data_IF_501177684822
#
_entry.id   IF_501177684822
#
_cell.length_a   1.000
_cell.length_b   1.000
_cell.length_c   1.000
_cell.angle_alpha   90.00
_cell.angle_beta   90.00
_cell.angle_gamma   90.00
#
_symmetry.space_group_name_H-M   'P 1'
#
loop_
_entity.id
_entity.type
_entity.pdbx_description
1 polymer ?
#
# COMPACT_ATOMS: atom_id res chain seq x y z
N UNK A 1 -5.36 6.10 -20.20
CA UNK A 1 -3.96 6.23 -19.07
C UNK A 1 -5.61 7.20 -18.38
N UNK A 2 -6.14 6.40 -18.13
CA UNK A 2 -7.21 6.76 -16.50
C UNK A 2 -7.00 7.75 -15.92
N UNK A 3 -8.07 8.69 -15.57
CA UNK A 3 -7.98 9.21 -14.56
C UNK A 3 -7.84 9.02 -13.32
N UNK A 4 -8.51 7.91 -13.01
CA UNK A 4 -7.69 7.26 -11.73
C UNK A 4 -6.36 6.74 -11.62
N UNK A 5 -5.56 6.66 -12.80
CA UNK A 5 -4.12 6.75 -12.58
C UNK A 5 -3.58 8.09 -12.53
N UNK A 6 -4.20 9.41 -13.06
CA UNK A 6 -3.70 10.13 -12.68
C UNK A 6 -4.07 10.86 -11.37
N UNK A 7 -5.19 10.56 -10.76
CA UNK A 7 -5.01 10.87 -9.32
C UNK A 7 -4.29 9.90 -8.08
N UNK A 8 -4.42 8.66 -8.37
CA UNK A 8 -3.08 8.04 -7.48
C UNK A 8 -1.76 7.98 -7.75
N UNK A 9 -1.05 8.65 -8.97
CA UNK A 9 -0.01 9.51 -9.32
C UNK A 9 0.17 10.55 -8.72
N UNK A 10 -0.99 11.75 -8.85
CA UNK A 10 -0.50 13.05 -8.46
C UNK A 10 -0.36 12.66 -7.20
N UNK A 11 -1.16 12.54 -6.27
CA UNK A 11 -0.78 12.11 -4.83
C UNK A 11 0.81 11.66 -4.20
N UNK A 12 1.12 10.87 -4.60
CA UNK A 12 2.59 10.74 -4.72
C UNK A 12 3.42 11.28 -4.77
N UNK A 13 3.37 12.13 -6.24
CA UNK A 13 4.43 13.14 -6.82
C UNK A 13 4.24 14.30 -6.32
N UNK A 14 3.19 15.01 -5.65
CA UNK A 14 2.64 15.64 -4.85
C UNK A 14 3.69 15.66 -3.48
N UNK A 15 3.44 14.51 -2.37
CA UNK A 15 4.24 13.94 -1.35
C UNK A 15 5.91 14.06 -1.69
N UNK A 16 6.36 13.44 -2.69
CA UNK A 16 7.80 13.49 -2.91
C UNK A 16 8.23 15.04 -3.49
N UNK A 17 7.34 15.68 -4.27
CA UNK A 17 7.89 17.30 -4.56
C UNK A 17 7.93 17.84 -3.13
N UNK A 18 6.76 17.82 -1.84
CA UNK A 18 6.89 18.31 -1.22
C UNK A 18 8.66 18.23 -0.15
N UNK A 19 8.91 16.92 -0.07
CA UNK A 19 10.10 16.20 0.28
C UNK A 19 11.30 16.87 -0.42
N UNK A 20 11.31 16.68 -1.83
CA UNK A 20 12.20 17.36 -2.12
C UNK A 20 12.21 18.79 -1.84
N UNK A 21 11.29 19.92 -1.76
CA UNK A 21 11.16 21.08 -1.32
C UNK A 21 12.04 21.67 0.02
N UNK A 22 11.51 19.96 0.67
CA UNK A 22 11.89 20.48 2.66
C UNK A 22 13.32 20.13 2.64
N UNK A 23 13.76 19.31 1.94
CA UNK A 23 15.11 18.81 2.10
C UNK A 23 15.82 19.37 1.21
N UNK A 24 15.54 20.75 0.59
CA UNK A 24 16.37 21.12 -0.49
C UNK A 24 17.40 20.34 -1.75
N UNK A 25 16.39 19.42 -1.77
CA UNK A 25 17.41 18.09 -3.27
C UNK A 25 16.45 18.08 -4.37
N UNK A 26 16.76 17.41 -5.52
CA UNK A 26 15.86 17.22 -6.81
C UNK A 26 14.77 16.54 -6.48
N UNK A 27 13.85 16.83 -7.20
CA UNK A 27 12.76 16.22 -7.06
C UNK A 27 13.12 14.55 -7.38
N UNK A 28 13.97 14.58 -8.57
CA UNK A 28 14.55 13.74 -9.03
C UNK A 28 15.38 12.26 -8.26
N UNK A 29 15.83 13.62 -7.47
CA UNK A 29 16.20 12.66 -6.22
C UNK A 29 15.69 11.98 -5.36
N UNK A 30 13.92 13.06 -5.07
CA UNK A 30 13.59 12.59 -3.51
C UNK A 30 12.86 11.06 -3.94
N UNK A 31 12.51 11.29 -5.12
CA UNK A 31 11.33 10.09 -6.20
C UNK A 31 12.88 8.78 -6.04
N UNK A 32 14.27 8.84 -6.29
CA UNK A 32 15.01 7.60 -6.33
C UNK A 32 15.38 7.38 -4.75
N UNK A 33 15.10 7.90 -3.62
CA UNK A 33 15.00 7.67 -2.24
C UNK A 33 13.99 7.26 -2.01
N UNK A 34 12.96 7.48 -2.65
CA UNK A 34 11.48 6.68 -2.10
C UNK A 34 11.82 5.35 -2.97
N UNK A 35 12.09 5.41 -4.08
CA UNK A 35 12.03 3.98 -4.39
C UNK A 35 13.15 2.91 -3.92
N UNK A 36 13.89 3.46 -2.95
CA UNK A 36 15.11 2.58 -2.56
C UNK A 36 14.53 2.38 -1.47
N UNK A 37 14.12 3.15 -0.90
CA UNK A 37 13.19 3.00 0.69
C UNK A 37 12.27 1.78 0.84
N UNK A 38 10.91 1.80 -0.21
CA UNK A 38 9.99 1.04 0.30
C UNK A 38 10.03 -0.14 -0.16
N UNK A 39 11.32 -1.02 -1.13
CA UNK A 39 11.44 -2.36 -0.72
C UNK A 39 11.83 -2.72 0.68
N UNK A 40 12.73 -2.07 1.01
CA UNK A 40 12.57 -2.45 2.54
C UNK A 40 11.86 -1.81 3.47
N UNK A 41 10.86 -1.28 3.34
CA UNK A 41 9.67 -0.97 4.37
C UNK A 41 8.84 -1.89 3.85
N UNK A 42 8.20 -2.61 3.04
CA UNK A 42 7.59 -3.45 2.38
C UNK A 42 8.00 -4.66 3.21
N UNK A 43 9.50 -5.31 3.17
CA UNK A 43 10.04 -6.01 3.72
C UNK A 43 9.77 -6.24 4.95
N UNK A 44 9.95 -4.93 6.06
CA UNK A 44 9.74 -4.90 7.46
C UNK A 44 8.10 -5.27 8.07
N UNK A 45 7.65 -4.61 7.11
CA UNK A 45 5.88 -5.08 7.06
C UNK A 45 5.71 -6.42 7.17
N UNK A 46 5.73 -6.86 5.87
CA UNK A 46 5.70 -8.72 5.60
C UNK A 46 6.51 -9.24 6.62
N UNK A 47 7.61 -9.40 7.61
CA UNK A 47 8.21 -9.34 8.34
C UNK A 47 7.29 -9.24 9.28
N UNK A 48 7.09 -8.69 9.98
CA UNK A 48 5.53 -8.07 11.30
C UNK A 48 4.14 -9.19 11.40
N UNK A 49 3.75 -8.67 9.81
CA UNK A 49 2.39 -9.15 9.26
C UNK A 49 2.52 -10.98 9.30
N UNK A 50 3.67 -11.60 9.49
CA UNK A 50 4.02 -13.00 9.70
C UNK A 50 3.54 -13.45 10.92
N UNK A 51 2.94 -12.53 12.07
CA UNK A 51 2.75 -13.05 13.15
C UNK A 51 0.97 -12.31 13.22
N UNK A 52 0.01 -13.37 13.83
CA UNK A 52 -1.23 -12.39 14.44
C UNK A 52 -1.07 -11.16 15.03
N UNK A 53 -0.43 -11.00 15.77
CA UNK A 53 -0.34 -10.01 17.06
C UNK A 53 -0.10 -8.53 15.94
N UNK A 54 1.25 -9.08 14.92
CA UNK A 54 1.69 -7.84 14.12
C UNK A 54 0.86 -7.26 13.01
N UNK A 55 0.04 -8.45 12.52
CA UNK A 55 -0.82 -7.99 11.53
C UNK A 55 -2.18 -7.38 12.43
N UNK A 56 -2.43 -7.46 13.67
CA UNK A 56 -3.29 -6.84 14.53
C UNK A 56 -2.46 -5.00 14.83
N UNK A 57 -1.61 -5.31 15.22
CA UNK A 57 -0.65 -4.12 15.40
C UNK A 57 -1.14 -3.06 14.17
N UNK A 58 -0.40 -3.72 12.73
CA UNK A 58 -0.57 -3.08 11.41
C UNK A 58 -1.99 -2.57 11.14
N UNK A 59 -3.19 -3.64 11.21
CA UNK A 59 -4.33 -2.84 11.29
C UNK A 59 -4.67 -1.86 12.06
N UNK A 60 -4.81 -2.18 13.18
CA UNK A 60 -4.75 -1.11 14.56
C UNK A 60 -4.39 0.21 13.94
N UNK A 61 -2.79 0.51 13.59
CA UNK A 61 -2.10 1.93 12.98
C UNK A 61 -3.01 2.50 12.10
N UNK A 62 -2.74 1.36 11.05
CA UNK A 62 -4.19 2.14 9.78
C UNK A 62 -5.33 2.03 9.82
N UNK A 63 -6.01 1.66 10.90
CA UNK A 63 -7.33 2.22 11.18
C UNK A 63 -7.32 2.90 12.09
N UNK A 64 -6.65 3.86 12.83
CA UNK A 64 -6.37 4.69 13.79
C UNK A 64 -5.59 5.76 13.38
N UNK A 65 -4.76 5.81 12.71
CA UNK A 65 -3.19 6.25 12.25
C UNK A 65 -3.87 7.68 11.22
N UNK A 66 -5.27 7.72 10.92
CA UNK A 66 -5.12 8.62 9.68
C UNK A 66 -4.05 9.11 8.93
N UNK A 67 -3.17 8.29 8.51
CA UNK A 67 -1.81 8.60 7.72
C UNK A 67 -2.16 9.02 6.37
N UNK A 68 -3.51 8.91 5.91
CA UNK A 68 -3.60 8.83 4.20
C UNK A 68 -3.83 10.63 3.97
N UNK A 69 -4.00 11.33 4.81
CA UNK A 69 -4.13 12.71 4.86
C UNK A 69 -2.52 13.73 4.34
N UNK A 70 -1.23 12.79 4.97
CA UNK A 70 -0.41 13.05 4.19
C UNK A 70 0.10 13.26 2.91
N UNK A 71 -0.96 12.47 2.01
CA UNK A 71 -1.16 11.98 0.46
C UNK A 71 -1.63 13.08 -0.14
N UNK A 72 -2.61 13.61 0.72
CA UNK A 72 -3.84 14.73 0.22
C UNK A 72 -3.33 16.33 0.47
N UNK A 73 -2.25 16.45 1.40
CA UNK A 73 -1.85 17.76 2.12
C UNK A 73 -0.62 17.23 2.82
N UNK A 74 0.24 17.14 1.46
CA UNK A 74 1.75 16.77 1.92
C UNK A 74 2.55 18.12 3.15
N UNK A 75 1.93 19.17 3.41
CA UNK A 75 2.73 20.48 4.26
C UNK A 75 2.24 19.73 5.22
N UNK A 76 1.48 18.86 6.03
CA UNK A 76 1.34 18.23 7.07
C UNK A 76 2.46 17.54 7.67
N UNK A 77 3.29 17.16 6.76
CA UNK A 77 4.35 16.01 6.67
C UNK A 77 5.31 17.26 7.22
N UNK A 78 5.43 18.06 7.37
CA UNK A 78 6.02 18.96 8.53
C UNK A 78 5.82 19.73 9.27
N UNK A 79 6.61 20.28 10.05
CA UNK A 79 6.71 21.47 11.22
C UNK A 79 5.97 20.74 12.32
N UNK A 80 5.62 19.66 12.18
CA UNK A 80 5.25 18.79 13.62
C UNK A 80 6.22 17.92 14.37
N UNK A 81 6.50 17.96 15.34
CA UNK A 81 7.30 16.94 16.22
C UNK A 81 6.65 16.05 16.01
N UNK A 82 5.42 16.04 16.32
CA UNK A 82 4.16 15.15 16.45
C UNK A 82 4.58 13.88 14.90
N UNK A 83 4.80 14.50 14.11
CA UNK A 83 4.83 13.55 12.75
C UNK A 83 6.33 12.93 12.83
N UNK A 84 7.46 13.62 13.03
CA UNK A 84 8.63 13.13 13.05
C UNK A 84 8.63 12.00 14.13
N UNK A 85 7.76 12.00 15.32
CA UNK A 85 7.85 10.70 16.33
C UNK A 85 7.53 9.77 15.63
N UNK A 86 5.96 10.24 15.07
CA UNK A 86 4.93 9.02 14.88
C UNK A 86 5.50 8.08 13.33
N UNK A 87 6.72 8.84 12.67
CA UNK A 87 7.23 7.85 11.64
C UNK A 87 8.47 7.39 12.19
N UNK A 88 8.61 8.13 13.16
CA UNK A 88 9.75 6.92 13.88
C UNK A 88 9.05 5.93 14.64
N UNK A 89 8.06 6.00 15.32
CA UNK A 89 7.47 4.46 15.98
C UNK A 89 7.22 3.83 14.70
N UNK A 90 6.57 4.33 13.69
CA UNK A 90 6.94 3.36 12.36
C UNK A 90 7.75 2.45 12.21
N UNK A 91 8.90 3.25 11.98
CA UNK A 91 10.18 2.57 12.06
C UNK A 91 10.55 1.79 12.89
N UNK A 92 10.49 1.75 13.73
CA UNK A 92 10.62 1.22 15.42
C UNK A 92 9.97 -0.31 14.81
N UNK A 93 8.59 -0.09 14.71
CA UNK A 93 7.89 -1.14 14.62
C UNK A 93 8.09 -1.91 13.38
N UNK A 94 8.30 -1.40 11.97
CA UNK A 94 8.46 -1.95 10.48
C UNK A 94 10.16 -2.58 10.69
N UNK A 95 10.99 -2.26 11.10
CA UNK A 95 12.68 -2.40 11.83
C UNK A 95 12.94 -3.24 12.70
N UNK A 96 12.19 -2.75 14.03
CA UNK A 96 12.67 -3.30 15.01
C UNK A 96 13.78 -2.44 15.86
N UNK A 97 14.62 -2.37 15.05
CA UNK A 97 15.84 -0.90 15.64
C UNK A 97 16.22 0.16 14.59
N UNK A 98 16.87 0.96 15.30
CA UNK A 98 17.27 1.85 14.72
C UNK A 98 18.41 2.09 13.77
N UNK A 99 19.47 1.05 14.29
CA UNK A 99 20.33 0.17 13.82
C UNK A 99 20.09 -0.07 12.15
N UNK A 100 19.01 -1.06 11.88
CA UNK A 100 18.57 -1.60 10.35
C UNK A 100 17.67 -0.25 9.61
N UNK A 101 16.71 0.97 10.17
CA UNK A 101 17.04 2.33 9.73
C UNK A 101 18.06 3.01 9.15
N UNK A 102 19.42 2.90 9.85
CA UNK A 102 20.50 3.59 9.62
C UNK A 102 21.03 2.79 8.03
N UNK A 103 21.01 1.39 8.48
CA UNK A 103 21.20 0.68 7.06
C UNK A 103 20.74 1.26 5.90
N UNK A 104 19.40 0.77 6.41
CA UNK A 104 18.75 1.49 4.94
C UNK A 104 18.51 2.67 4.19
N UNK A 105 18.52 3.73 5.30
CA UNK A 105 19.42 4.93 4.84
C UNK A 105 20.40 5.23 3.98
N UNK A 106 21.68 4.23 4.69
CA UNK A 106 22.94 4.22 4.55
C UNK A 106 23.07 3.57 2.92
N UNK A 107 21.95 2.65 2.53
CA UNK A 107 21.91 1.70 1.18
C UNK A 107 21.49 2.75 0.01
N UNK A 108 19.99 3.69 0.48
CA UNK A 108 19.51 4.70 -0.42
C UNK A 108 20.78 5.62 -0.37
N UNK A 109 21.38 6.31 0.32
CA UNK A 109 21.97 7.24 -0.04
C UNK A 109 23.63 6.54 -1.47
N UNK A 110 23.92 5.48 -0.96
CA UNK A 110 24.87 4.93 -2.06
C UNK A 110 24.46 4.86 -3.19
N UNK A 111 22.78 4.51 -3.28
CA UNK A 111 22.51 4.56 -4.53
C UNK A 111 21.88 5.99 -5.46
N UNK A 112 21.49 6.99 -4.40
CA UNK A 112 20.73 8.28 -4.97
C UNK A 112 21.74 9.32 -5.16
N UNK A 113 23.47 9.14 -4.65
CA UNK A 113 24.32 10.09 -4.70
C UNK A 113 23.30 11.43 -3.37
N UNK A 114 22.02 11.48 -2.91
CA UNK A 114 21.94 11.98 -1.70
C UNK A 114 22.32 11.72 -0.39
N UNK A 115 22.97 12.76 0.37
CA UNK A 115 23.35 12.79 1.58
C UNK A 115 22.31 11.67 2.90
N UNK A 116 23.48 11.17 3.23
CA UNK A 116 22.99 10.02 4.20
C UNK A 116 22.38 10.95 5.37
N UNK A 117 22.96 11.65 6.35
CA UNK A 117 22.03 12.92 6.94
C UNK A 117 21.03 13.38 6.68
N UNK A 118 20.31 13.70 5.28
CA UNK A 118 19.31 14.33 4.56
C UNK A 118 18.18 12.99 4.67
N UNK A 119 18.90 11.91 3.89
CA UNK A 119 17.83 10.43 3.83
C UNK A 119 17.61 10.03 5.71
N UNK A 120 18.41 10.39 6.43
CA UNK A 120 18.00 10.13 7.71
C UNK A 120 16.74 10.87 8.62
N UNK A 121 16.80 11.89 8.04
CA UNK A 121 15.48 12.80 8.40
C UNK A 121 14.48 12.83 7.98
N UNK A 122 14.53 12.21 6.22
CA UNK A 122 13.63 11.75 5.62
C UNK A 122 12.48 10.87 5.84
N UNK A 123 13.77 9.75 6.46
CA UNK A 123 13.30 8.55 6.82
C UNK A 123 12.15 8.72 7.40
N UNK A 124 11.76 9.16 8.47
CA UNK A 124 10.41 8.90 9.35
C UNK A 124 9.02 9.34 8.16
N UNK A 125 9.50 10.35 7.52
CA UNK A 125 8.94 10.90 7.02
C UNK A 125 8.30 10.06 5.36
N UNK A 126 9.10 9.20 5.12
CA UNK A 126 9.10 8.03 3.90
C UNK A 126 8.33 7.18 4.70
N UNK A 127 8.34 6.75 5.99
CA UNK A 127 7.91 5.80 6.75
C UNK A 127 6.19 6.05 6.71
N UNK A 128 5.84 7.59 6.95
CA UNK A 128 4.59 7.88 7.34
C UNK A 128 3.86 8.02 6.17
N UNK A 129 4.36 8.30 4.76
CA UNK A 129 3.95 8.24 3.87
C UNK A 129 3.70 6.96 3.16
N UNK A 130 4.53 6.39 3.07
CA UNK A 130 4.22 4.24 3.13
C UNK A 130 3.11 4.38 3.99
N UNK A 131 2.86 4.62 4.95
CA UNK A 131 1.78 4.06 6.09
C UNK A 131 0.51 4.68 5.47
N UNK A 132 0.69 6.16 4.97
CA UNK A 132 -0.70 7.00 4.62
C UNK A 132 -1.39 5.97 3.12
N UNK A 133 -0.23 5.39 2.33
CA UNK A 133 -0.57 4.41 1.01
C UNK A 133 -0.88 3.11 1.19
N UNK A 134 -0.67 2.87 2.31
CA UNK A 134 -1.10 0.83 2.99
C UNK A 134 -2.56 1.47 3.27
N UNK A 135 -2.81 2.70 4.18
CA UNK A 135 -4.20 3.02 4.81
C UNK A 135 -5.13 3.75 3.51
N UNK A 136 -4.88 4.28 2.43
CA UNK A 136 -5.25 4.25 1.31
C UNK A 136 -5.64 2.99 0.75
N UNK A 137 -4.82 1.76 0.81
CA UNK A 137 -4.81 0.90 0.03
C UNK A 137 -6.44 0.03 0.47
N UNK A 138 -5.56 0.29 2.35
CA UNK A 138 -7.28 -0.78 3.17
C UNK A 138 -8.55 -0.07 2.84
N UNK A 139 -8.59 1.13 2.63
CA UNK A 139 -9.86 1.98 2.67
C UNK A 139 -10.71 1.50 1.13
N UNK A 140 -9.90 0.91 -0.17
CA UNK A 140 -10.12 0.56 -1.24
C UNK A 140 -10.26 -1.07 -1.24
N UNK A 141 -10.04 -1.62 0.22
CA UNK A 141 -10.27 -3.35 0.03
C UNK A 141 -9.19 -3.92 -0.69
N UNK A 142 -8.04 -3.20 -1.14
CA UNK A 142 -6.73 -3.68 -1.90
C UNK A 142 -5.71 -3.95 -0.43
N UNK A 143 -5.27 -4.20 0.58
CA UNK A 143 -4.93 -4.38 1.51
C UNK A 143 -4.52 -5.56 1.10
N UNK A 144 -5.17 -6.53 1.22
CA UNK A 144 -5.28 -8.29 1.38
C UNK A 144 -4.42 -8.84 -0.34
N UNK A 145 -4.66 -7.71 -1.29
CA UNK A 145 -3.95 -8.10 -2.30
C UNK A 145 -2.27 -7.50 -2.23
N UNK A 146 -2.38 -6.21 -1.42
CA UNK A 146 -0.85 -6.11 -1.12
C UNK A 146 -0.13 -7.09 -0.35
N UNK A 147 -0.72 -7.73 0.54
CA UNK A 147 -0.05 -8.64 1.84
C UNK A 147 0.52 -9.82 0.71
N UNK A 148 -0.77 -10.28 0.22
CA UNK A 148 -0.88 -11.56 -0.41
C UNK A 148 0.62 -11.17 -1.25
N UNK A 149 0.96 -10.51 -2.14
CA UNK A 149 1.57 -10.26 -3.45
C UNK A 149 2.89 -10.45 -2.72
N UNK A 150 2.87 -9.61 -1.11
CA UNK A 150 4.29 -9.79 -0.67
C UNK A 150 4.61 -11.08 -0.15
N UNK A 151 3.57 -11.19 0.02
CA UNK A 151 3.75 -13.07 1.12
C UNK A 151 4.18 -14.22 0.01
N UNK A 152 3.04 -14.07 -1.00
CA UNK A 152 3.35 -15.20 -2.10
C UNK A 152 4.29 -15.04 -3.19
N UNK A 153 5.51 -14.20 -2.59
CA UNK A 153 6.66 -13.70 -3.92
C UNK A 153 6.37 -13.74 -4.91
N UNK A 154 5.63 -12.45 -5.62
CA UNK A 154 6.42 -11.42 -6.41
C UNK A 154 6.33 -12.41 -8.11
N UNK A 155 5.39 -12.62 -8.77
CA UNK A 155 4.91 -12.84 -9.93
C UNK A 155 3.77 -13.59 -10.59
N UNK A 156 2.82 -12.64 -9.87
CA UNK A 156 1.48 -12.75 -10.89
C UNK A 156 0.36 -11.83 -10.70
N UNK A 157 -0.34 -11.03 -11.77
CA UNK A 157 -1.51 -10.01 -11.17
C UNK A 157 -2.90 -11.32 -10.25
N UNK A 158 -2.80 -10.73 -9.02
CA UNK A 158 -3.85 -11.68 -8.56
C UNK A 158 -5.36 -11.61 -9.88
N UNK A 159 -5.79 -12.81 -10.59
CA UNK A 159 -6.94 -12.17 -11.06
C UNK A 159 -8.08 -11.22 -10.46
N UNK A 160 -8.36 -10.76 -10.90
CA UNK A 160 -9.88 -10.21 -10.31
C UNK A 160 -10.72 -11.01 -9.35
N UNK A 161 -11.14 -10.51 -8.33
CA UNK A 161 -12.49 -11.25 -7.50
C UNK A 161 -13.33 -11.64 -8.42
N UNK A 162 -13.17 -12.26 -9.24
CA UNK A 162 -14.51 -13.02 -9.84
C UNK A 162 -15.12 -13.66 -9.02
N UNK A 163 -15.48 -13.79 -7.53
CA UNK A 163 -15.35 -15.05 -7.28
C UNK A 163 -16.93 -14.80 -6.18
N UNK A 164 -17.70 -13.58 -6.37
CA UNK A 164 -19.02 -13.39 -6.04
C UNK A 164 -19.97 -13.54 -7.33
N UNK A 165 -19.54 -13.65 -8.15
CA UNK A 165 -20.30 -13.34 -9.52
C UNK A 165 -19.73 -15.15 -10.15
N UNK A 166 -18.84 -15.69 -9.56
CA UNK A 166 -18.73 -16.94 -10.46
C UNK A 166 -18.87 -18.10 -9.61
N UNK A 167 -18.84 -17.84 -8.39
CA UNK A 167 -19.84 -19.17 -7.40
C UNK A 167 -21.41 -18.72 -7.87
N UNK A 168 -22.02 -17.99 -8.01
CA UNK A 168 -23.21 -17.32 -8.02
C UNK A 168 -23.28 -17.83 -9.82
N UNK A 169 -22.55 -17.84 -10.38
CA UNK A 169 -22.58 -18.51 -12.23
C UNK A 169 -22.51 -20.10 -12.22
N UNK A 170 -21.20 -20.96 -11.43
CA UNK A 170 -21.60 -22.05 -10.72
C UNK A 170 -22.86 -22.78 -10.19
N UNK A 171 -23.65 -22.15 -9.12
CA UNK A 171 -24.53 -22.51 -8.80
C UNK A 171 -25.66 -22.38 -9.87
N UNK A 172 -25.35 -21.68 -11.01
CA UNK A 172 -26.96 -20.87 -11.81
C UNK A 172 -26.58 -22.00 -13.18
N UNK A 173 -25.42 -22.19 -13.80
CA UNK A 173 -25.48 -22.93 -14.99
C UNK A 173 -24.25 -24.07 -14.62
N UNK A 174 -24.69 -25.42 -14.39
CA UNK A 174 -24.48 -26.71 -14.13
C UNK A 174 -24.28 -27.50 -15.66
N UNK A 175 -25.12 -26.79 -16.50
CA UNK A 175 -25.46 -27.59 -18.09
C UNK A 175 -24.80 -26.84 -19.17
N UNK A 176 -24.83 -25.04 -19.06
CA UNK A 176 -23.95 -24.68 -19.94
C UNK A 176 -24.99 -24.78 -21.42
N UNK A 177 -26.14 -24.43 -20.99
CA UNK A 177 -27.34 -24.02 -21.96
C UNK A 177 -27.58 -23.12 -22.30
N UNK A 178 -27.24 -21.77 -21.55
CA UNK A 178 -27.98 -20.52 -21.56
C UNK A 178 -29.14 -20.30 -21.42
N UNK A 179 -30.11 -20.86 -21.28
CA UNK A 179 -31.76 -20.61 -21.24
C UNK A 179 -32.69 -20.84 -20.39
N UNK A 180 -32.26 -20.12 -19.28
CA UNK A 180 -33.52 -19.93 -18.40
C UNK A 180 -35.00 -20.48 -18.44
N UNK A 181 -35.31 -19.89 -19.61
CA UNK A 181 -36.52 -19.76 -20.29
C UNK A 181 -37.57 -21.09 -20.29
N UNK A 182 -36.83 -22.25 -21.17
CA UNK A 182 -37.43 -23.14 -21.57
C UNK A 182 -37.51 -24.07 -20.24
N UNK A 183 -37.05 -23.88 -18.80
CA UNK A 183 -37.56 -25.04 -18.06
C UNK A 183 -38.42 -24.09 -17.45
N UNK A 184 -39.01 -23.52 -17.43
CA UNK A 184 -40.29 -22.92 -16.70
C UNK A 184 -41.16 -22.98 -17.88
N UNK A 185 -41.27 -23.02 -18.44
CA UNK A 185 -42.19 -23.45 -20.13
C UNK A 185 -42.61 -24.80 -19.95
N UNK A 186 -41.15 -25.70 -19.76
CA UNK A 186 -41.56 -27.23 -19.87
C UNK A 186 -42.33 -27.80 -18.86
N UNK A 187 -42.21 -27.36 -17.05
CA UNK A 187 -42.74 -27.55 -15.95
C UNK A 187 -44.30 -27.02 -15.94
N UNK A 188 -44.97 -26.05 -16.90
CA UNK A 188 -46.11 -26.11 -16.74
C UNK A 188 -46.61 -26.53 -17.47
N UNK A 189 -46.19 -27.57 -18.64
CA UNK A 189 -46.97 -28.42 -19.73
C UNK A 189 -47.05 -29.91 -18.72
N UNK A 190 -46.32 -30.11 -17.67
CA UNK A 190 -46.19 -31.31 -16.80
C UNK A 190 -47.49 -31.81 -15.85
N UNK A 191 -48.65 -30.42 -15.78
CA UNK A 191 -49.66 -30.17 -14.85
C UNK A 191 -50.71 -30.30 -15.51
N UNK A 192 -50.69 -30.57 -16.83
CA UNK A 192 -51.89 -30.96 -18.32
C UNK A 192 -51.79 -32.07 -18.65
#
# INVERSE_FOLDING_TARGET
MGILDTIMGHGQNAAVEALAKKFGIGGDQAAAVMKHLTPALGAGVKKNTQSDDGLQSLMGALSNGNHARYLENPAELFGKAETEAEGNAILGHIFGSKEVSREVAANAAAKTGVDIGTIKKMLPMAATLFMGGLGKQQQQGGLGNFVSGLIGGGGTPAPEPKQSRSMLSSLLDQDGDGSVMDDVLGMAKKFF
#
